data_IF_876415682879
#
_entry.id   IF_876415682879
#
_cell.length_a   1.000
_cell.length_b   1.000
_cell.length_c   1.000
_cell.angle_alpha   90.00
_cell.angle_beta   90.00
_cell.angle_gamma   90.00
#
_symmetry.space_group_name_H-M   'P 1'
#
loop_
_entity.id
_entity.type
_entity.pdbx_description
1 polymer ?
#
# COMPACT_ATOMS: atom_id res chain seq x y z
N UNK A 1 -5.99 2.40 15.18
CA UNK A 1 -6.79 3.58 15.71
C UNK A 1 -7.52 4.28 14.35
N UNK A 2 -8.57 5.20 15.12
CA UNK A 2 -9.08 5.93 14.44
C UNK A 2 -8.15 7.62 14.31
N UNK A 3 -8.01 8.17 13.40
CA UNK A 3 -7.09 9.28 13.42
C UNK A 3 -8.35 10.30 13.42
N UNK A 4 -9.32 10.26 12.33
CA UNK A 4 -10.29 11.57 12.24
C UNK A 4 -11.39 11.22 13.16
N UNK A 5 -12.15 11.88 14.21
CA UNK A 5 -13.32 12.48 14.73
C UNK A 5 -14.32 13.15 14.08
N UNK A 6 -15.41 13.79 14.74
CA UNK A 6 -16.31 14.18 13.87
C UNK A 6 -15.61 16.21 15.28
N UNK A 7 -15.75 17.33 14.68
CA UNK A 7 -15.35 18.77 15.01
C UNK A 7 -16.04 18.62 16.30
N UNK A 8 -15.71 18.80 17.28
CA UNK A 8 -16.40 19.05 18.79
C UNK A 8 -15.81 20.26 19.33
N UNK A 9 -17.24 21.14 20.06
CA UNK A 9 -16.10 22.58 21.41
C UNK A 9 -15.96 23.22 20.42
N UNK A 10 -14.73 23.79 20.68
CA UNK A 10 -13.86 25.29 20.79
C UNK A 10 -13.72 25.49 19.29
N UNK A 11 -13.32 23.86 18.54
CA UNK A 11 -13.09 23.78 17.48
C UNK A 11 -14.30 24.17 16.06
N UNK A 12 -15.70 23.93 16.79
CA UNK A 12 -16.90 24.05 15.95
C UNK A 12 -16.77 25.34 14.37
N UNK A 13 -16.57 26.27 15.41
CA UNK A 13 -17.08 27.71 14.90
C UNK A 13 -16.13 28.05 13.40
N UNK A 14 -14.82 27.37 14.32
CA UNK A 14 -14.04 28.02 13.14
C UNK A 14 -13.77 27.15 11.80
N UNK A 15 -13.98 25.96 12.02
CA UNK A 15 -13.77 24.82 11.23
C UNK A 15 -15.43 24.83 10.25
N UNK A 16 -16.65 25.13 10.62
CA UNK A 16 -17.66 25.50 9.87
C UNK A 16 -17.41 27.09 8.94
N UNK A 17 -16.86 27.58 9.89
CA UNK A 17 -16.21 29.04 8.61
C UNK A 17 -15.55 28.41 7.16
N UNK A 18 -14.93 27.86 7.26
CA UNK A 18 -14.05 27.06 6.21
C UNK A 18 -14.91 26.04 5.27
N UNK A 19 -16.03 25.83 5.63
CA UNK A 19 -16.70 24.49 4.83
C UNK A 19 -17.27 25.30 3.69
N UNK A 20 -17.62 24.48 2.38
CA UNK A 20 -18.23 24.95 0.89
C UNK A 20 -18.71 23.84 0.87
N UNK A 21 -20.49 23.96 0.45
CA UNK A 21 -21.63 23.48 -0.03
C UNK A 21 -21.16 21.94 0.52
N UNK A 22 -21.70 21.01 0.26
CA UNK A 22 -22.13 19.77 0.59
C UNK A 22 -20.99 18.95 1.39
N UNK A 23 -19.98 19.77 2.21
CA UNK A 23 -18.93 18.92 2.90
C UNK A 23 -18.93 18.68 3.70
N UNK A 24 -18.75 17.52 4.35
CA UNK A 24 -18.15 16.98 6.16
C UNK A 24 -17.00 17.60 6.08
N UNK A 25 -17.20 17.61 7.97
CA UNK A 25 -15.80 17.82 8.77
C UNK A 25 -15.41 16.86 9.53
N UNK A 26 -13.91 16.64 9.20
CA UNK A 26 -13.50 15.91 10.35
C UNK A 26 -12.39 16.51 11.09
N UNK A 27 -12.13 16.16 11.98
CA UNK A 27 -10.40 16.65 13.18
C UNK A 27 -9.59 15.59 13.03
N UNK A 28 -8.52 15.87 13.03
CA UNK A 28 -7.85 14.82 13.44
C UNK A 28 -7.28 14.97 14.89
N UNK A 29 -6.31 13.34 15.54
CA UNK A 29 -5.65 13.68 16.30
C UNK A 29 -4.71 14.75 16.76
N UNK A 30 -4.11 15.29 17.90
CA UNK A 30 -2.97 16.43 17.95
C UNK A 30 -2.23 15.75 16.91
N UNK A 31 -1.21 16.89 16.81
CA UNK A 31 -0.03 16.87 16.14
C UNK A 31 0.91 18.02 17.01
N UNK A 32 1.90 17.74 17.02
CA UNK A 32 3.22 18.41 17.91
C UNK A 32 4.15 19.10 17.00
N UNK A 33 4.32 20.16 17.12
CA UNK A 33 5.30 20.88 16.23
C UNK A 33 5.98 21.87 16.94
N UNK A 34 6.75 21.99 17.39
CA UNK A 34 8.17 23.13 18.19
C UNK A 34 7.20 23.49 19.28
N UNK A 35 6.77 22.37 20.08
CA UNK A 35 6.14 22.65 21.29
C UNK A 35 4.89 22.97 21.20
N UNK A 36 4.80 23.56 20.55
CA UNK A 36 2.82 23.61 20.20
C UNK A 36 2.03 22.42 19.41
N UNK A 37 0.84 22.44 19.73
CA UNK A 37 -0.22 21.38 19.36
C UNK A 37 -1.23 21.91 18.73
N UNK A 38 -1.03 21.34 17.47
CA UNK A 38 -1.92 21.87 15.89
C UNK A 38 -3.09 20.35 15.78
N UNK A 39 -4.70 20.73 14.96
CA UNK A 39 -4.98 19.57 14.67
C UNK A 39 -5.22 20.13 12.98
N UNK A 40 -5.55 19.18 12.49
CA UNK A 40 -5.69 19.10 10.92
C UNK A 40 -7.14 18.66 10.75
N UNK A 41 -8.21 19.99 10.29
CA UNK A 41 -9.16 19.69 10.32
C UNK A 41 -9.55 19.03 8.37
N UNK A 42 -10.56 18.61 7.81
CA UNK A 42 -10.73 18.10 6.41
C UNK A 42 -11.63 18.44 6.34
N UNK A 43 -12.13 18.41 5.31
CA UNK A 43 -13.40 19.02 4.23
C UNK A 43 -13.65 17.86 2.99
N UNK A 44 -14.53 17.03 3.43
CA UNK A 44 -14.66 16.08 2.73
C UNK A 44 -15.95 16.03 1.66
N UNK A 45 -16.46 15.99 0.69
CA UNK A 45 -17.63 15.68 -0.41
C UNK A 45 -18.38 14.81 0.31
N UNK A 46 -19.77 14.97 0.36
CA UNK A 46 -20.69 13.94 0.94
C UNK A 46 -21.87 14.07 -0.14
N UNK A 47 -22.30 12.62 -0.27
CA UNK A 47 -23.40 12.81 -1.29
C UNK A 47 -23.56 11.45 -0.40
N UNK A 48 -25.47 11.57 0.10
CA UNK A 48 -26.99 10.79 0.23
C UNK A 48 -26.02 10.38 1.63
N UNK A 49 -25.82 11.36 2.38
CA UNK A 49 -24.60 10.98 3.86
C UNK A 49 -23.80 10.21 3.58
N UNK A 50 -22.99 9.74 2.58
CA UNK A 50 -21.49 8.87 2.60
C UNK A 50 -20.32 10.00 2.32
N UNK A 51 -19.49 10.09 3.26
CA UNK A 51 -18.53 10.73 2.67
C UNK A 51 -17.60 10.10 1.90
N UNK A 52 -16.88 11.22 0.48
CA UNK A 52 -15.71 10.66 0.02
C UNK A 52 -14.16 10.26 0.35
N UNK A 53 -13.88 9.75 0.24
CA UNK A 53 -12.38 9.53 0.88
C UNK A 53 -11.42 10.95 -0.28
N UNK A 54 -12.37 11.58 -1.38
CA UNK A 54 -11.70 12.84 -1.05
C UNK A 54 -11.11 14.08 -0.48
N UNK A 55 -9.93 14.59 0.17
CA UNK A 55 -9.99 15.66 0.50
C UNK A 55 -9.94 17.30 -0.74
N UNK A 56 -11.10 17.85 -0.60
CA UNK A 56 -10.91 18.91 -1.12
C UNK A 56 -10.78 20.48 -0.32
N UNK A 57 -10.40 20.73 0.82
CA UNK A 57 -9.94 21.58 2.12
C UNK A 57 -9.13 20.93 3.14
N UNK A 58 -8.45 21.86 3.44
CA UNK A 58 -7.97 21.27 4.77
C UNK A 58 -7.72 22.85 5.35
N UNK A 59 -7.64 22.94 6.70
CA UNK A 59 -7.20 23.84 8.01
C UNK A 59 -6.67 23.54 8.50
N UNK A 60 -5.70 24.42 9.36
CA UNK A 60 -4.43 23.67 10.71
C UNK A 60 -4.95 24.57 11.78
N UNK A 61 -5.51 24.22 12.75
CA UNK A 61 -5.77 24.87 13.64
C UNK A 61 -5.34 25.09 15.10
N UNK A 62 -5.01 25.60 15.70
CA UNK A 62 -4.13 25.41 17.10
C UNK A 62 -5.33 24.84 17.93
N UNK A 63 -4.36 24.58 19.22
CA UNK A 63 -5.48 24.29 20.39
C UNK A 63 -6.31 24.83 20.98
N UNK A 64 -6.04 26.37 21.01
CA UNK A 64 -7.23 27.85 21.18
C UNK A 64 -8.13 27.59 20.11
N UNK A 65 -8.15 26.84 19.28
CA UNK A 65 -9.18 27.20 18.07
C UNK A 65 -9.18 27.77 16.63
N UNK A 66 -7.50 28.89 17.07
CA UNK A 66 -7.23 29.51 16.40
C UNK A 66 -6.48 28.85 14.69
N UNK A 67 -7.03 29.25 13.61
CA UNK A 67 -6.59 28.92 12.52
C UNK A 67 -4.89 29.39 12.32
N UNK A 68 -4.16 28.55 11.77
CA UNK A 68 -2.45 28.84 11.09
C UNK A 68 -2.58 29.20 10.10
N UNK A 69 -1.87 30.46 10.01
CA UNK A 69 -1.60 30.97 8.78
C UNK A 69 -0.08 31.34 8.49
N UNK A 70 0.92 30.75 9.42
CA UNK A 70 2.29 31.05 8.95
C UNK A 70 2.35 30.03 7.72
N UNK A 71 2.87 30.12 7.07
CA UNK A 71 3.35 29.62 5.49
C UNK A 71 4.39 28.35 6.23
N UNK A 72 5.70 28.70 7.21
CA UNK A 72 6.33 27.45 7.21
C UNK A 72 5.53 26.37 8.39
N UNK A 73 4.88 26.70 9.25
CA UNK A 73 4.14 26.23 9.79
C UNK A 73 3.34 24.94 9.27
N UNK A 74 2.44 25.71 8.42
CA UNK A 74 1.51 24.86 7.28
C UNK A 74 2.35 24.01 6.89
N UNK A 75 3.51 24.39 6.04
CA UNK A 75 4.47 23.51 5.30
C UNK A 75 4.37 21.72 6.13
N UNK A 76 5.00 22.54 7.07
CA UNK A 76 5.58 21.08 8.21
C UNK A 76 4.52 20.44 9.03
N UNK A 77 3.38 21.03 8.76
CA UNK A 77 2.01 20.13 9.39
C UNK A 77 1.60 19.78 8.83
N UNK A 78 1.58 20.39 7.34
CA UNK A 78 0.75 19.15 5.91
C UNK A 78 1.92 17.73 5.54
N UNK A 79 3.33 18.02 5.99
CA UNK A 79 4.17 16.75 5.64
C UNK A 79 4.04 15.68 6.96
N UNK A 80 3.44 16.33 8.40
CA UNK A 80 3.38 15.62 9.18
C UNK A 80 2.15 14.81 9.24
N UNK A 81 1.32 15.03 9.00
CA UNK A 81 -0.79 15.16 8.71
C UNK A 81 -0.42 13.79 7.70
N UNK A 82 0.36 14.18 6.43
CA UNK A 82 0.45 13.34 5.59
C UNK A 82 0.65 12.50 6.12
N UNK A 83 2.14 11.82 6.88
CA UNK A 83 2.69 10.89 7.25
C UNK A 83 1.98 10.28 8.43
N UNK A 84 0.96 10.65 9.04
CA UNK A 84 0.31 10.40 10.46
C UNK A 84 -0.81 9.79 9.46
N UNK A 85 -1.91 10.08 8.72
CA UNK A 85 -2.42 9.61 7.68
C UNK A 85 -2.43 8.34 7.54
N UNK A 86 -1.19 8.16 6.64
CA UNK A 86 -0.35 6.94 6.03
C UNK A 86 -0.14 6.01 6.64
N UNK A 87 0.07 6.01 7.75
CA UNK A 87 0.93 5.37 8.86
C UNK A 87 -0.50 4.70 10.21
N UNK A 88 -1.15 5.62 10.28
CA UNK A 88 -1.86 5.34 11.69
C UNK A 88 -3.62 5.06 10.97
N UNK A 89 -3.78 5.53 9.87
CA UNK A 89 -5.27 5.12 9.53
C UNK A 89 -5.53 4.03 9.24
N UNK A 90 -6.28 3.25 10.29
CA UNK A 90 -6.40 2.13 10.08
C UNK A 90 -8.16 2.07 9.30
N UNK A 91 -9.20 2.88 9.28
CA UNK A 91 -10.46 2.47 8.79
C UNK A 91 -9.97 3.10 7.82
N UNK A 92 -8.68 3.76 7.14
CA UNK A 92 -8.79 4.21 5.54
C UNK A 92 -8.66 2.57 4.70
N UNK A 93 -9.23 2.85 3.24
CA UNK A 93 -9.11 0.84 2.02
C UNK A 93 -7.50 1.13 1.96
N UNK A 94 -6.78 2.25 1.88
CA UNK A 94 -5.50 1.92 1.80
C UNK A 94 -4.16 1.89 2.93
N UNK A 95 -4.42 1.20 4.20
CA UNK A 95 -4.35 0.97 5.27
C UNK A 95 -3.15 0.03 4.80
N UNK A 96 -2.09 -0.01 5.67
CA UNK A 96 -0.91 -1.15 5.18
C UNK A 96 -1.64 -2.70 5.74
N UNK A 97 -2.41 -2.29 7.12
CA UNK A 97 -2.49 -3.83 7.20
C UNK A 97 -3.71 -4.66 6.84
N UNK A 98 -4.81 -4.33 5.86
CA UNK A 98 -5.07 -4.28 5.07
C UNK A 98 -4.27 -5.49 3.52
N UNK A 99 -3.12 -4.99 3.98
CA UNK A 99 -2.14 -5.96 3.19
C UNK A 99 -1.50 -7.26 3.54
N UNK A 100 -1.50 -7.99 4.96
CA UNK A 100 -1.67 -8.72 5.57
C UNK A 100 -2.47 -9.73 5.27
N UNK A 101 -1.73 -10.87 4.45
CA UNK A 101 -2.56 -12.39 4.86
C UNK A 101 -2.34 -13.49 5.28
N UNK A 102 -3.11 -14.17 5.52
CA UNK A 102 -3.29 -15.18 6.50
C UNK A 102 -2.46 -16.28 5.92
N UNK A 103 -1.79 -17.01 6.92
CA UNK A 103 -0.92 -18.65 7.13
C UNK A 103 -1.47 -19.79 5.95
N UNK A 104 -2.77 -19.57 6.21
CA UNK A 104 -3.84 -20.43 5.80
C UNK A 104 -3.49 -20.10 3.89
N UNK A 105 -3.82 -18.79 3.50
CA UNK A 105 -3.95 -18.14 2.52
C UNK A 105 -2.47 -18.53 1.95
N UNK A 106 -1.59 -18.17 2.12
CA UNK A 106 -0.11 -18.26 1.86
C UNK A 106 -0.04 -19.88 1.93
N UNK A 107 -0.51 -20.97 2.82
CA UNK A 107 -0.38 -22.38 2.84
C UNK A 107 -1.29 -22.80 1.57
N UNK A 108 -2.01 -22.13 1.21
CA UNK A 108 -2.93 -21.88 0.02
C UNK A 108 -2.53 -21.73 -1.41
N UNK A 109 -1.58 -20.67 -1.34
CA UNK A 109 -0.36 -20.15 -2.43
C UNK A 109 1.03 -21.31 -2.20
N UNK A 110 1.25 -21.96 -1.54
CA UNK A 110 2.50 -22.70 -1.68
C UNK A 110 1.51 -24.27 -2.55
N UNK A 111 0.22 -24.75 -2.18
CA UNK A 111 -0.09 -25.95 -2.71
C UNK A 111 -0.64 -25.50 -4.26
N UNK A 112 -0.92 -24.25 -4.59
CA UNK A 112 -1.08 -23.91 -5.51
C UNK A 112 -0.12 -23.57 -6.42
N UNK A 113 1.60 -23.24 -5.81
CA UNK A 113 2.05 -23.10 -6.59
C UNK A 113 2.99 -24.33 -6.98
N UNK A 114 2.58 -25.62 -5.84
CA UNK A 114 3.48 -26.99 -6.31
C UNK A 114 2.65 -27.87 -7.33
N UNK A 115 1.41 -27.57 -8.20
CA UNK A 115 0.56 -27.63 -9.32
C UNK A 115 0.96 -27.04 -10.75
N UNK A 116 1.31 -25.84 -10.61
CA UNK A 116 2.45 -24.64 -11.41
C UNK A 116 3.52 -25.69 -11.55
N UNK A 117 4.15 -25.97 -10.76
CA UNK A 117 5.85 -26.43 -10.50
C UNK A 117 6.18 -27.58 -11.68
N UNK A 118 4.36 -28.68 -11.30
CA UNK A 118 4.30 -29.94 -12.24
C UNK A 118 4.36 -29.59 -13.40
N UNK A 119 3.58 -29.00 -13.85
CA UNK A 119 3.23 -28.02 -15.17
C UNK A 119 4.49 -27.62 -15.65
N UNK A 120 5.40 -27.23 -15.19
CA UNK A 120 6.21 -26.33 -15.74
C UNK A 120 7.67 -27.63 -15.71
N UNK A 121 7.29 -28.48 -14.30
CA UNK A 121 8.50 -29.43 -15.21
C UNK A 121 8.38 -30.65 -16.00
N UNK A 122 7.03 -30.55 -16.78
CA UNK A 122 6.95 -31.27 -17.49
C UNK A 122 6.88 -30.59 -18.99
N UNK A 123 6.90 -29.11 -19.26
CA UNK A 123 7.56 -28.64 -19.97
C UNK A 123 9.12 -28.53 -20.03
N UNK A 124 9.83 -29.30 -19.49
CA UNK A 124 11.75 -29.45 -18.89
C UNK A 124 11.79 -29.96 -20.62
N UNK A 125 11.27 -30.67 -20.42
CA UNK A 125 11.74 -32.34 -21.78
C UNK A 125 11.60 -31.49 -23.16
N UNK A 126 11.45 -30.21 -23.20
CA UNK A 126 11.21 -29.71 -25.04
C UNK A 126 11.86 -28.69 -24.90
N UNK A 127 12.87 -27.97 -24.21
CA UNK A 127 13.95 -27.47 -24.67
C UNK A 127 13.73 -25.73 -24.32
N UNK A 128 11.96 -25.61 -23.61
CA UNK A 128 11.92 -24.43 -23.63
C UNK A 128 12.85 -23.58 -22.35
N UNK A 129 13.13 -22.35 -23.09
CA UNK A 129 13.91 -21.39 -21.99
C UNK A 129 13.53 -20.80 -21.20
N UNK A 130 13.46 -20.55 -19.95
CA UNK A 130 12.99 -19.42 -18.78
C UNK A 130 12.11 -21.07 -18.53
N UNK A 131 11.93 -21.78 -18.23
CA UNK A 131 11.26 -22.74 -17.39
C UNK A 131 11.86 -22.57 -15.80
N UNK A 132 13.16 -23.04 -15.26
CA UNK A 132 14.13 -23.06 -14.62
C UNK A 132 13.74 -21.66 -13.84
N UNK A 133 13.94 -20.37 -14.39
CA UNK A 133 13.42 -19.27 -13.97
C UNK A 133 12.32 -18.98 -13.32
N UNK A 134 10.76 -19.74 -14.01
CA UNK A 134 9.52 -19.47 -13.26
C UNK A 134 9.70 -20.32 -12.21
N UNK A 135 10.10 -21.87 -12.23
CA UNK A 135 10.34 -23.05 -11.08
C UNK A 135 10.61 -22.02 -9.67
N UNK A 136 11.68 -21.50 -10.25
CA UNK A 136 12.52 -20.24 -9.12
C UNK A 136 11.37 -19.27 -8.49
N UNK A 137 10.58 -18.75 -9.40
CA UNK A 137 9.77 -17.48 -9.07
C UNK A 137 8.76 -18.16 -7.91
N UNK A 138 8.14 -19.26 -8.42
CA UNK A 138 7.06 -20.13 -8.14
C UNK A 138 7.40 -20.81 -6.45
N UNK A 139 8.13 -21.03 -6.75
CA UNK A 139 8.81 -21.58 -5.37
C UNK A 139 9.69 -20.61 -4.44
N UNK A 140 9.54 -19.32 -4.80
CA UNK A 140 10.32 -18.39 -3.66
C UNK A 140 9.02 -17.33 -3.51
N UNK A 141 7.92 -16.68 -4.59
CA UNK A 141 6.66 -16.14 -3.87
C UNK A 141 6.29 -16.28 -2.54
N UNK A 142 5.98 -17.86 -1.71
CA UNK A 142 5.28 -17.91 -1.07
C UNK A 142 5.71 -17.75 0.15
N UNK A 143 7.17 -17.46 0.17
CA UNK A 143 8.75 -16.47 1.03
C UNK A 143 8.58 -15.05 1.23
N UNK A 144 8.65 -14.98 -0.19
CA UNK A 144 8.78 -12.90 -0.39
C UNK A 144 7.55 -12.64 -0.04
N UNK A 145 6.24 -13.01 0.59
CA UNK A 145 5.16 -12.93 0.94
C UNK A 145 4.96 -12.60 2.28
N UNK A 146 5.68 -13.96 3.34
CA UNK A 146 6.01 -14.28 4.37
C UNK A 146 6.62 -12.75 4.79
N UNK A 147 8.33 -12.71 4.03
CA UNK A 147 8.90 -11.35 4.29
C UNK A 147 7.91 -10.17 4.36
N UNK A 148 7.26 -10.15 3.20
CA UNK A 148 6.15 -8.98 3.57
C UNK A 148 4.97 -8.62 4.66
N UNK A 149 4.61 -9.93 5.45
CA UNK A 149 3.79 -10.43 6.52
C UNK A 149 4.84 -9.36 7.54
N UNK A 150 5.78 -9.90 7.79
CA UNK A 150 6.79 -9.61 8.89
C UNK A 150 7.44 -8.47 8.85
N UNK A 151 7.67 -7.88 8.19
CA UNK A 151 7.64 -6.43 7.90
C UNK A 151 6.65 -5.46 8.68
N UNK A 152 5.46 -5.81 7.82
CA UNK A 152 3.98 -5.22 7.92
C UNK A 152 3.80 -5.40 9.88
N UNK A 153 3.91 -6.85 10.20
CA UNK A 153 3.63 -7.16 11.54
C UNK A 153 4.55 -6.14 12.39
N UNK A 154 5.77 -5.95 12.24
CA UNK A 154 6.80 -5.26 12.74
C UNK A 154 6.39 -3.62 12.88
N UNK A 155 6.16 -3.15 11.84
CA UNK A 155 5.83 -1.85 11.91
C UNK A 155 4.53 -1.71 12.64
N UNK A 156 3.73 -2.62 12.64
CA UNK A 156 1.86 -2.43 13.37
C UNK A 156 2.04 -2.86 14.85
N UNK A 157 2.89 -3.62 15.00
CA UNK A 157 3.58 -3.65 16.68
C UNK A 157 4.03 -2.63 16.77
N UNK A 158 5.10 -2.01 16.44
CA UNK A 158 5.33 -0.75 16.61
C UNK A 158 4.79 0.62 17.13
N UNK A 159 3.69 0.64 15.75
CA UNK A 159 2.44 1.15 15.80
C UNK A 159 1.38 0.93 17.37
N UNK A 160 1.41 -0.10 17.71
CA UNK A 160 0.12 -0.11 18.82
C UNK A 160 1.01 0.18 20.24
N UNK A 161 2.85 0.21 20.26
CA UNK A 161 3.55 1.17 21.33
C UNK A 161 2.78 2.35 21.71
N UNK A 162 2.19 3.26 20.54
CA UNK A 162 1.63 4.45 20.38
C UNK A 162 -0.13 4.33 20.83
N UNK A 163 -0.59 3.49 21.14
CA UNK A 163 -2.08 3.18 20.97
C UNK A 163 -2.61 3.70 22.32
N UNK A 164 -3.14 4.86 22.46
CA UNK A 164 -3.14 5.49 23.97
C UNK A 164 -4.46 6.55 23.44
N UNK A 165 -5.50 7.17 24.34
CA UNK A 165 -5.98 7.98 24.08
C UNK A 165 -6.05 9.30 24.10
N UNK A 166 -4.47 9.59 24.76
CA UNK A 166 -3.88 11.09 25.19
C UNK A 166 -2.93 10.94 23.69
N UNK A 167 -3.01 10.15 22.41
CA UNK A 167 -1.73 10.26 21.39
C UNK A 167 -1.64 11.39 20.47
N UNK A 168 -0.38 12.09 20.84
CA UNK A 168 -0.12 13.27 20.11
C UNK A 168 1.03 12.78 18.96
N UNK A 169 0.90 12.90 17.89
CA UNK A 169 1.90 12.32 16.37
C UNK A 169 3.08 13.73 16.87
N UNK A 170 4.10 13.08 16.91
CA UNK A 170 5.32 14.06 16.75
C UNK A 170 6.34 13.87 15.71
N UNK A 171 7.57 14.52 15.56
CA UNK A 171 8.49 14.21 14.72
C UNK A 171 9.54 13.05 15.18
N UNK A 172 9.63 13.49 16.41
CA UNK A 172 10.17 11.90 16.97
C UNK A 172 9.83 10.57 16.36
N UNK A 173 8.41 10.65 16.73
CA UNK A 173 7.53 9.22 16.20
C UNK A 173 7.70 9.51 14.95
N UNK A 174 7.38 9.74 13.78
CA UNK A 174 7.42 9.92 12.28
C UNK A 174 9.00 9.04 12.82
N UNK A 175 9.80 9.77 12.70
CA UNK A 175 11.63 9.31 12.30
C UNK A 175 11.47 8.03 13.21
N UNK A 176 11.01 7.29 13.94
CA UNK A 176 10.82 5.80 14.38
C UNK A 176 10.20 4.89 14.04
N UNK A 177 9.54 5.90 12.97
CA UNK A 177 8.72 4.46 12.11
C UNK A 177 8.73 4.60 10.60
N UNK A 178 9.51 5.66 10.20
CA UNK A 178 9.65 5.77 8.66
C UNK A 178 10.43 4.96 8.16
N UNK A 179 11.69 4.28 8.79
CA UNK A 179 12.44 2.65 8.42
C UNK A 179 11.84 1.68 8.56
N UNK A 180 10.90 1.32 8.96
CA UNK A 180 9.83 0.34 9.59
C UNK A 180 9.06 0.30 8.67
N UNK A 181 8.56 1.55 8.42
CA UNK A 181 7.51 1.77 6.87
C UNK A 181 8.05 1.72 5.23
N UNK A 182 8.91 2.02 5.11
CA UNK A 182 9.95 1.84 4.03
C UNK A 182 10.39 0.15 3.88
N UNK A 183 10.63 -0.33 4.70
CA UNK A 183 11.01 -2.00 4.84
C UNK A 183 9.89 -2.77 3.97
N UNK A 184 8.74 -2.00 4.45
CA UNK A 184 7.19 -2.83 4.04
C UNK A 184 7.00 -2.77 1.94
N UNK A 185 7.28 -1.15 1.86
CA UNK A 185 7.51 -0.75 0.51
C UNK A 185 8.42 -1.78 -0.04
N UNK A 186 9.74 -1.69 0.61
CA UNK A 186 10.98 -2.42 0.12
C UNK A 186 10.95 -4.06 -0.19
N UNK A 187 9.86 -4.81 1.12
CA UNK A 187 10.05 -5.70 0.70
C UNK A 187 8.50 -6.25 -0.44
N UNK A 188 7.97 -5.27 -0.61
CA UNK A 188 7.00 -5.79 -1.94
C UNK A 188 7.66 -5.53 -3.01
N UNK A 189 8.55 -4.19 -2.80
CA UNK A 189 9.35 -3.81 -3.98
C UNK A 189 10.00 -5.55 -4.54
N UNK A 190 10.73 -6.12 -3.75
CA UNK A 190 11.72 -7.36 -3.97
C UNK A 190 10.81 -8.25 -4.83
N UNK A 191 9.76 -8.73 -3.77
CA UNK A 191 8.75 -9.93 -4.65
C UNK A 191 8.14 -8.92 -6.12
N UNK A 192 8.10 -7.77 -6.11
CA UNK A 192 7.98 -7.01 -7.87
C UNK A 192 9.11 -7.75 -8.69
N UNK A 193 10.43 -7.58 -7.90
CA UNK A 193 11.63 -8.02 -8.82
C UNK A 193 11.71 -9.28 -9.27
N UNK A 194 11.45 -10.20 -7.80
CA UNK A 194 11.42 -11.70 -8.04
C UNK A 194 11.01 -12.08 -9.54
N UNK A 195 9.58 -11.26 -9.43
CA UNK A 195 8.52 -11.61 -10.88
C UNK A 195 8.84 -11.22 -11.87
N UNK A 196 9.46 -10.14 -11.98
CA UNK A 196 10.43 -9.37 -12.93
C UNK A 196 11.74 -9.86 -13.95
N UNK A 197 11.95 -10.97 -13.20
CA UNK A 197 13.02 -11.80 -14.11
C UNK A 197 12.14 -13.11 -14.80
N UNK A 198 11.40 -13.35 -14.68
CA UNK A 198 10.42 -14.21 -15.46
C UNK A 198 10.00 -13.73 -17.01
N UNK A 199 9.80 -12.33 -16.77
CA UNK A 199 9.05 -11.18 -17.49
C UNK A 199 9.42 -11.64 -19.46
N UNK A 200 10.91 -11.89 -19.40
CA UNK A 200 10.62 -12.54 -21.48
C UNK A 200 10.38 -14.13 -21.51
N UNK A 201 9.89 -14.76 -20.65
CA UNK A 201 9.27 -16.03 -21.00
C UNK A 201 8.20 -15.97 -20.60
N UNK A 202 7.48 -15.19 -20.18
CA UNK A 202 5.96 -15.64 -19.91
C UNK A 202 5.16 -16.04 -21.08
N UNK A 203 4.98 -15.30 -22.23
CA UNK A 203 4.23 -15.19 -23.32
C UNK A 203 4.69 -16.75 -23.84
N UNK A 204 5.60 -17.88 -24.06
CA UNK A 204 6.28 -18.31 -24.81
C UNK A 204 5.80 -19.63 -24.00
N UNK A 205 6.19 -19.56 -23.01
CA UNK A 205 5.39 -20.64 -21.31
C UNK A 205 4.06 -20.94 -21.10
N UNK A 206 3.47 -19.43 -21.44
CA UNK A 206 1.70 -19.49 -21.31
C UNK A 206 1.15 -20.00 -22.49
N UNK A 207 1.68 -20.02 -23.96
CA UNK A 207 1.61 -20.73 -24.91
C UNK A 207 1.70 -22.05 -25.30
N UNK A 208 2.85 -22.47 -24.38
CA UNK A 208 3.03 -24.05 -24.77
C UNK A 208 2.05 -24.61 -23.66
N UNK A 209 1.73 -24.08 -22.57
CA UNK A 209 0.83 -24.15 -21.47
C UNK A 209 -0.58 -24.52 -21.94
N UNK A 210 -0.92 -23.56 -22.72
CA UNK A 210 -2.32 -23.55 -23.74
C UNK A 210 -2.19 -24.66 -24.94
N UNK A 211 -1.18 -24.90 -24.99
CA UNK A 211 -1.34 -25.95 -25.78
C UNK A 211 -1.39 -28.02 -25.20
N UNK A 212 -0.58 -27.57 -24.37
CA UNK A 212 -0.99 -28.59 -23.67
C UNK A 212 -2.00 -29.05 -23.17
N UNK A 213 -2.77 -28.04 -22.55
CA UNK A 213 -3.72 -27.99 -22.43
C UNK A 213 -4.90 -28.71 -22.55
N UNK A 214 -4.60 -28.29 -24.19
CA UNK A 214 -5.78 -28.62 -25.19
C UNK A 214 -5.89 -30.17 -25.87
N UNK A 215 -4.07 -30.91 -25.64
CA UNK A 215 -4.37 -32.26 -25.71
C UNK A 215 -4.71 -33.08 -24.80
N UNK A 216 -5.25 -32.77 -23.76
CA UNK A 216 -6.15 -33.36 -22.62
C UNK A 216 -7.19 -33.29 -22.36
N UNK A 217 -7.99 -34.50 -22.95
CA UNK A 217 -9.48 -34.91 -22.66
C UNK A 217 -10.11 -34.29 -21.41
N UNK A 218 -11.32 -34.18 -21.61
CA UNK A 218 -12.47 -33.62 -20.25
C UNK A 218 -12.14 -35.27 -19.52
N UNK A 219 -11.35 -35.25 -18.26
CA UNK A 219 -11.09 -36.48 -17.32
C UNK A 219 -9.98 -36.60 -17.04
N UNK A 220 -8.69 -36.35 -17.78
CA UNK A 220 -7.47 -36.67 -16.81
C UNK A 220 -7.20 -35.41 -15.68
N UNK A 221 -7.73 -35.88 -14.90
CA UNK A 221 -8.21 -34.74 -13.75
C UNK A 221 -6.70 -33.75 -13.11
N UNK A 222 -5.68 -34.53 -12.94
CA UNK A 222 -4.58 -33.83 -12.36
C UNK A 222 -3.67 -32.90 -13.22
N UNK A 223 -3.16 -33.51 -14.52
CA UNK A 223 -2.17 -32.52 -15.60
C UNK A 223 -3.27 -31.57 -15.82
N UNK A 224 -4.43 -31.07 -16.48
CA UNK A 224 -4.82 -30.45 -17.17
C UNK A 224 -5.39 -29.19 -16.13
N UNK A 225 -5.71 -29.19 -14.54
CA UNK A 225 -5.80 -28.41 -13.61
C UNK A 225 -3.99 -27.73 -13.44
N UNK A 226 -3.47 -28.61 -13.72
CA UNK A 226 -2.09 -27.63 -13.41
C UNK A 226 -1.42 -26.75 -14.74
N UNK A 227 -1.91 -27.16 -15.64
CA UNK A 227 -1.68 -26.48 -16.72
C UNK A 227 -2.25 -24.88 -17.07
N UNK A 228 -3.72 -25.45 -16.66
CA UNK A 228 -4.82 -24.26 -16.14
C UNK A 228 -4.44 -23.03 -15.39
N UNK A 229 -3.96 -23.85 -14.11
CA UNK A 229 -3.22 -22.80 -13.27
C UNK A 229 -2.01 -22.28 -13.47
N UNK A 230 -1.07 -22.95 -14.16
CA UNK A 230 0.02 -22.25 -14.74
C UNK A 230 -0.49 -21.20 -15.57
N UNK A 231 -1.14 -21.09 -16.88
CA UNK A 231 -1.71 -20.01 -17.53
C UNK A 231 -2.25 -18.90 -16.82
N UNK A 232 -3.21 -19.10 -15.69
CA UNK A 232 -3.62 -18.08 -14.80
C UNK A 232 -2.73 -17.35 -14.29
N UNK A 233 -2.23 -18.44 -13.66
CA UNK A 233 -1.02 -17.53 -12.92
C UNK A 233 0.20 -16.49 -13.54
N UNK A 234 1.06 -17.32 -15.03
CA UNK A 234 1.37 -16.28 -15.82
C UNK A 234 0.31 -15.03 -16.07
N UNK A 235 -1.38 -14.78 -16.41
CA UNK A 235 -1.85 -13.95 -16.77
C UNK A 235 -1.84 -13.37 -15.51
N UNK A 236 -2.03 -13.20 -14.28
CA UNK A 236 -1.76 -12.81 -13.26
C UNK A 236 -0.17 -12.07 -12.88
N UNK A 237 0.88 -12.45 -13.09
CA UNK A 237 1.89 -12.21 -13.02
C UNK A 237 1.90 -11.16 -13.97
N UNK A 238 1.48 -11.38 -15.14
CA UNK A 238 1.90 -9.87 -16.52
C UNK A 238 0.82 -8.54 -15.45
N UNK A 239 -0.20 -8.90 -15.28
CA UNK A 239 -0.87 -8.14 -14.53
C UNK A 239 -0.37 -7.06 -13.52
N UNK A 240 0.41 -7.61 -12.55
CA UNK A 240 1.43 -7.16 -11.32
C UNK A 240 2.86 -6.27 -12.56
N UNK A 241 2.67 -6.92 -13.59
CA UNK A 241 3.99 -6.10 -14.28
C UNK A 241 3.51 -4.87 -14.60
N UNK A 242 2.30 -5.39 -15.35
CA UNK A 242 1.92 -3.77 -16.18
C UNK A 242 1.32 -2.86 -14.71
N UNK A 243 1.16 -2.76 -13.82
CA UNK A 243 0.84 -2.03 -12.72
C UNK A 243 2.20 -1.33 -12.25
N UNK A 244 3.23 -2.08 -12.04
CA UNK A 244 4.43 -1.65 -11.42
C UNK A 244 5.32 -1.42 -12.49
N UNK A 245 4.62 -1.25 -13.78
CA UNK A 245 5.68 -0.78 -15.06
C UNK A 245 6.79 0.37 -15.03
N UNK A 246 6.28 1.29 -13.99
CA UNK A 246 7.16 2.09 -13.57
C UNK A 246 8.56 2.21 -12.68
N UNK A 247 8.66 1.29 -11.99
CA UNK A 247 9.54 0.83 -11.09
C UNK A 247 9.69 -0.34 -11.50
N UNK A 248 9.91 -1.41 -12.56
CA UNK A 248 10.88 -2.77 -12.70
C UNK A 248 12.08 -2.61 -13.10
N UNK A 249 12.40 -1.65 -13.74
CA UNK A 249 14.05 -1.58 -13.70
C UNK A 249 14.89 -0.67 -12.99
N UNK A 250 14.06 -0.16 -11.60
CA UNK A 250 14.93 0.26 -10.80
C UNK A 250 16.09 -0.33 -10.01
N UNK A 251 16.78 0.25 -9.65
CA UNK A 251 17.40 -0.39 -8.38
C UNK A 251 16.48 -0.24 -7.26
N UNK A 252 16.76 -0.63 -5.82
CA UNK A 252 16.21 -0.20 -4.35
C UNK A 252 16.45 1.24 -4.20
N UNK A 253 18.15 1.45 -4.20
CA UNK A 253 17.87 3.24 -4.26
C UNK A 253 17.70 4.00 -5.09
N UNK A 254 16.96 3.53 -6.19
CA UNK A 254 16.16 4.78 -7.23
C UNK A 254 14.62 4.40 -7.01
N UNK A 255 14.46 2.94 -6.44
CA UNK A 255 13.13 3.28 -5.80
C UNK A 255 12.88 3.97 -4.48
N UNK A 256 13.68 3.83 -3.53
CA UNK A 256 13.82 4.92 -2.36
C UNK A 256 13.74 6.27 -2.94
N UNK A 257 14.48 6.61 -4.01
CA UNK A 257 13.97 8.40 -3.66
C UNK A 257 12.77 8.42 -4.93
N UNK A 258 12.48 7.28 -5.17
CA UNK A 258 11.26 7.47 -5.95
C UNK A 258 10.22 8.00 -5.56
N UNK A 259 10.22 6.94 -4.06
CA UNK A 259 9.12 6.95 -3.10
C UNK A 259 9.04 8.59 -2.63
N UNK A 260 10.57 9.00 -2.13
CA UNK A 260 10.41 10.45 -1.34
C UNK A 260 10.12 11.55 -2.09
N UNK A 261 10.23 11.33 -3.62
CA UNK A 261 9.42 12.37 -4.61
C UNK A 261 7.82 12.27 -4.74
N UNK A 262 7.23 11.01 -4.65
CA UNK A 262 5.84 11.04 -4.73
C UNK A 262 5.49 11.09 -3.40
N UNK A 263 6.10 10.95 -2.01
CA UNK A 263 5.55 12.01 -0.90
C UNK A 263 5.60 12.93 -0.95
N UNK A 264 7.02 13.98 -1.67
CA UNK A 264 6.86 14.79 -1.77
C UNK A 264 5.76 15.76 -2.51
N UNK A 265 5.17 15.23 -3.50
CA UNK A 265 4.33 15.25 -4.41
C UNK A 265 3.17 15.28 -4.10
N UNK A 266 2.94 14.48 -2.77
CA UNK A 266 1.61 14.68 -2.32
C UNK A 266 1.09 15.51 -0.99
N UNK A 267 2.30 15.56 -0.82
CA UNK A 267 2.28 16.78 0.29
C UNK A 267 2.25 18.28 -0.32
N UNK A 268 3.33 18.42 -1.41
CA UNK A 268 2.80 19.92 -2.18
C UNK A 268 1.50 19.49 -2.49
N UNK A 269 0.76 18.53 -2.89
CA UNK A 269 -0.91 18.79 -3.12
C UNK A 269 -1.92 18.95 -2.35
N UNK A 270 -1.33 18.55 -0.97
CA UNK A 270 -2.23 18.47 0.31
C UNK A 270 -1.96 20.28 0.81
N UNK A 271 -0.47 20.71 0.61
CA UNK A 271 -0.48 22.58 0.96
C UNK A 271 -0.90 23.07 0.25
N UNK A 272 -1.82 22.95 -1.65
CA UNK A 272 -2.40 23.45 -2.35
C UNK A 272 -3.69 23.14 -2.10
N UNK A 273 -4.37 22.41 -0.86
CA UNK A 273 -5.82 22.33 -0.47
C UNK A 273 -5.74 23.15 1.06
N UNK A 274 -4.95 23.70 1.57
CA UNK A 274 -4.91 24.50 2.87
C UNK A 274 -5.94 25.64 2.34
N UNK A 275 -7.07 26.01 3.18
CA UNK A 275 -8.06 26.85 3.07
C UNK A 275 -7.60 28.17 3.36
N UNK A 276 -7.41 29.29 3.87
CA UNK A 276 -6.89 30.55 4.63
C UNK A 276 -7.71 31.71 4.05
#
# INVERSE_FOLDING_TARGET
MKIFTKVEGIYTKTAEKYKRGREQIRISKPIEFEGNLYRQVVYNPSFLGKIKEETKGIVFITESGDVVEDKRTLRELASLSYYFQNMFDEESKKSIKRALISDEEINKEVKDNELIIKALESLKNENLHGVDMLINIFTNLPETRRQSNSAILEFTNKIKEFDNEDFIFTKQILDSLIIPYRNILIANFNRIKLINRGRAFYDDIKKEASKRNKRFSIGTNNTKDSFVKLENSIEYLKKILRLYEKVLDMSEDQYIKYLDKIDKEKIEANIKLIRN
#
